data_IF_449999589226
#
_entry.id   IF_449999589226
#
_cell.length_a   1.000
_cell.length_b   1.000
_cell.length_c   1.000
_cell.angle_alpha   90.00
_cell.angle_beta   90.00
_cell.angle_gamma   90.00
#
_symmetry.space_group_name_H-M   'P 1'
#
loop_
_entity.id
_entity.type
_entity.pdbx_description
1 polymer ?
#
# COMPACT_ATOMS: atom_id res chain seq x y z
N UNK A 1 22.63 -18.18 -7.43
CA UNK A 1 23.72 -17.23 -8.13
C UNK A 1 24.17 -16.38 -6.86
N UNK A 2 25.68 -16.66 -6.45
CA UNK A 2 26.35 -16.81 -5.57
C UNK A 2 26.33 -14.99 -4.70
N UNK A 3 26.15 -15.04 -4.02
CA UNK A 3 26.48 -14.20 -2.51
C UNK A 3 27.79 -14.44 -2.32
N UNK A 4 28.67 -13.14 -2.51
CA UNK A 4 30.11 -13.03 -2.13
C UNK A 4 29.68 -12.38 -0.92
N UNK A 5 30.34 -13.10 0.29
CA UNK A 5 30.16 -12.47 1.51
C UNK A 5 31.19 -11.31 1.63
N UNK A 6 30.80 -10.10 1.28
CA UNK A 6 31.54 -9.03 1.84
C UNK A 6 31.73 -9.43 3.25
N UNK A 7 33.11 -9.05 4.08
CA UNK A 7 33.48 -9.23 5.77
C UNK A 7 32.64 -8.13 5.92
N UNK A 8 31.55 -8.31 6.70
CA UNK A 8 30.90 -7.11 7.61
C UNK A 8 31.39 -7.40 9.08
N UNK A 9 31.38 -6.43 10.01
CA UNK A 9 31.68 -6.66 10.90
C UNK A 9 30.44 -6.62 11.67
N UNK A 10 29.68 -5.68 11.27
CA UNK A 10 28.23 -6.19 11.58
C UNK A 10 27.36 -5.18 10.60
N UNK A 11 26.50 -5.87 10.58
CA UNK A 11 24.53 -5.28 9.64
C UNK A 11 23.86 -4.51 10.72
N UNK A 12 23.45 -3.37 10.19
CA UNK A 12 22.20 -3.20 11.17
C UNK A 12 20.76 -2.23 10.54
N UNK A 13 21.01 -2.32 8.72
CA UNK A 13 19.90 -2.22 8.51
C UNK A 13 19.81 -3.29 7.60
N UNK A 14 18.02 -3.64 7.39
CA UNK A 14 17.44 -4.53 6.57
C UNK A 14 17.88 -4.55 4.96
N UNK A 15 18.15 -5.34 4.38
CA UNK A 15 18.71 -5.37 2.99
C UNK A 15 17.92 -6.93 2.16
N UNK A 16 18.10 -6.36 0.80
CA UNK A 16 16.93 -7.71 0.04
C UNK A 16 15.68 -7.10 -0.19
N UNK A 17 15.16 -7.97 -0.96
CA UNK A 17 13.85 -7.82 -1.95
C UNK A 17 12.27 -7.45 -1.11
N UNK A 18 11.67 -6.57 -0.73
CA UNK A 18 11.11 -6.17 0.05
C UNK A 18 9.57 -6.39 -0.77
N UNK A 19 8.44 -7.11 0.16
CA UNK A 19 7.29 -6.70 -0.68
C UNK A 19 6.46 -6.61 0.51
N UNK A 20 4.90 -5.41 0.36
CA UNK A 20 3.75 -5.33 1.49
C UNK A 20 2.82 -5.37 0.69
N UNK A 21 1.83 -6.25 1.09
CA UNK A 21 0.35 -6.31 0.77
C UNK A 21 -0.60 -5.35 1.79
N UNK A 22 -1.13 -4.32 1.61
CA UNK A 22 -2.39 -3.51 2.39
C UNK A 22 -3.84 -3.35 1.89
N UNK A 23 -4.67 -3.88 2.87
CA UNK A 23 -6.26 -3.75 2.30
C UNK A 23 -6.43 -2.54 2.55
N UNK A 24 -7.12 -2.12 1.65
CA UNK A 24 -7.83 -0.98 1.81
C UNK A 24 -9.27 -1.10 2.04
N UNK A 25 -9.77 -0.04 2.98
CA UNK A 25 -10.91 0.52 3.42
C UNK A 25 -12.35 0.27 2.86
N UNK A 26 -11.79 0.76 1.48
CA UNK A 26 -12.78 1.61 0.55
C UNK A 26 -12.32 0.97 -0.96
N UNK A 27 -13.21 1.01 -2.24
CA UNK A 27 -12.85 0.88 -3.45
C UNK A 27 -12.14 2.25 -3.56
N UNK A 28 -11.18 2.01 -5.21
CA UNK A 28 -10.25 3.42 -4.78
C UNK A 28 -10.12 2.95 -7.08
N UNK A 29 -10.09 4.23 -7.35
CA UNK A 29 -10.00 4.34 -8.71
C UNK A 29 -8.51 4.01 -9.26
N UNK A 30 -8.51 2.80 -9.55
CA UNK A 30 -7.20 2.18 -10.41
C UNK A 30 -6.49 3.16 -11.27
N UNK A 31 -7.14 3.52 -12.33
CA UNK A 31 -6.87 4.79 -13.61
C UNK A 31 -6.39 6.35 -12.83
N UNK A 32 -6.22 6.03 -11.43
CA UNK A 32 -5.48 7.31 -11.26
C UNK A 32 -4.81 7.51 -10.14
N UNK A 33 -4.12 6.03 -9.99
CA UNK A 33 -3.87 5.69 -8.72
C UNK A 33 -2.16 6.69 -9.32
N UNK A 34 -1.76 7.25 -8.72
CA UNK A 34 0.01 8.16 -8.71
C UNK A 34 0.46 7.66 -7.56
N UNK A 35 2.36 7.79 -7.42
CA UNK A 35 3.38 7.29 -6.24
C UNK A 35 4.35 8.71 -6.55
N UNK A 36 5.11 8.91 -5.94
CA UNK A 36 6.03 9.76 -5.45
C UNK A 36 7.21 8.85 -4.73
N UNK A 37 8.80 8.88 -5.37
CA UNK A 37 9.38 8.70 -4.21
C UNK A 37 10.85 9.88 -4.00
N UNK A 38 10.42 10.06 -2.24
CA UNK A 38 11.09 11.32 -2.42
C UNK A 38 12.14 11.01 -0.90
N UNK A 39 13.26 11.29 -0.50
CA UNK A 39 14.12 11.58 1.17
C UNK A 39 13.99 9.61 1.31
N UNK A 40 13.80 8.64 0.05
CA UNK A 40 13.54 7.28 1.12
C UNK A 40 12.08 7.26 1.31
N UNK A 41 11.21 7.47 1.30
CA UNK A 41 9.79 7.66 1.58
C UNK A 41 8.98 7.26 0.25
N UNK A 42 8.49 6.34 -0.42
CA UNK A 42 7.75 6.01 -1.30
C UNK A 42 5.67 6.27 -0.73
N UNK A 43 5.52 7.57 -1.51
CA UNK A 43 4.08 8.11 -1.02
C UNK A 43 3.09 7.64 -2.42
N UNK A 44 2.31 6.90 -2.26
CA UNK A 44 1.28 6.24 -2.84
C UNK A 44 -0.41 7.48 -2.61
N UNK A 45 -1.32 7.48 -3.48
CA UNK A 45 -2.20 8.55 -4.11
C UNK A 45 -3.58 7.61 -4.56
N UNK A 46 -4.38 6.85 -3.77
CA UNK A 46 -5.27 6.40 -4.23
C UNK A 46 -7.04 6.86 -4.12
N UNK A 47 -7.13 7.65 -5.21
CA UNK A 47 -8.33 8.28 -5.44
C UNK A 47 -9.04 7.48 -4.82
N UNK A 48 -10.58 7.53 -4.23
CA UNK A 48 -11.28 7.02 -3.85
C UNK A 48 -12.54 6.88 -4.81
N UNK A 49 -13.24 6.10 -5.00
CA UNK A 49 -14.45 6.13 -6.51
C UNK A 49 -15.55 6.99 -5.53
N UNK A 50 -16.10 7.76 -6.56
CA UNK A 50 -17.38 8.66 -6.18
C UNK A 50 -18.10 7.62 -5.72
N UNK A 51 -18.67 7.90 -4.12
CA UNK A 51 -19.71 7.41 -3.72
C UNK A 51 -21.29 7.13 -4.81
N UNK A 52 -21.49 5.94 -5.13
CA UNK A 52 -22.95 5.93 -5.47
C UNK A 52 -23.79 6.51 -3.88
N UNK A 53 -24.76 7.07 -4.10
CA UNK A 53 -25.48 7.21 -2.76
C UNK A 53 -25.87 6.35 -1.88
N UNK A 54 -25.30 6.10 -0.60
CA UNK A 54 -25.50 5.32 0.34
C UNK A 54 -27.13 4.68 0.64
N UNK A 55 -27.49 3.93 -0.01
CA UNK A 55 -28.55 3.21 0.16
C UNK A 55 -29.10 2.99 1.32
N UNK A 56 -29.89 3.88 2.14
CA UNK A 56 -30.06 2.92 3.70
C UNK A 56 -31.35 2.01 3.37
N UNK A 57 -31.15 1.07 4.24
CA UNK A 57 -31.31 0.00 4.13
C UNK A 57 -32.48 0.11 5.37
N UNK A 58 -33.48 -0.01 5.44
CA UNK A 58 -34.72 0.31 6.21
C UNK A 58 -34.63 -1.33 7.23
N UNK A 59 -34.41 -1.02 8.43
CA UNK A 59 -34.74 -2.22 9.24
C UNK A 59 -36.18 -2.10 9.81
N UNK A 60 -36.43 -3.86 9.17
CA UNK A 60 -38.15 -3.93 9.64
C UNK A 60 -38.39 -4.66 11.26
N UNK A 61 -39.03 -4.01 12.14
CA UNK A 61 -39.24 -4.61 13.43
C UNK A 61 -40.57 -5.43 13.35
N UNK A 62 -40.58 -7.00 13.86
CA UNK A 62 -42.18 -7.61 13.96
C UNK A 62 -42.90 -6.60 15.73
#
# INVERSE_FOLDING_TARGET
KETKEENFHRVERAYGSFTRSIQLPGEVNADKVSANYKNGVLEITLPKVKEEAVKKIPVKTA
#
